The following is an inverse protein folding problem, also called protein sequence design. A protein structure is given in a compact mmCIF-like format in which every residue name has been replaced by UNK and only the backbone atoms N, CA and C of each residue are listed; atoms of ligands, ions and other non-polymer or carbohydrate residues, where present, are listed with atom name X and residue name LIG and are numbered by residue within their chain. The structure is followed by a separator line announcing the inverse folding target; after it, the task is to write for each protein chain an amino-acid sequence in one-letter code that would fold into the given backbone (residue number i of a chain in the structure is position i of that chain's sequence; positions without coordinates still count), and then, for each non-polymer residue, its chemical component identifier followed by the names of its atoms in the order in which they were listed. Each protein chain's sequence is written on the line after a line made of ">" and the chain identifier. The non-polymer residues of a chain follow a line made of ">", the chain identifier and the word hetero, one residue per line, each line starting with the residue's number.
data_IF_898725300967
#
_entry.id   IF_898725300967
#
_cell.length_a   1.000
_cell.length_b   1.000
_cell.length_c   1.000
_cell.angle_alpha   90.00
_cell.angle_beta   90.00
_cell.angle_gamma   90.00
#
_symmetry.space_group_name_H-M   'P 1'
#
loop_
_entity.id
_entity.type
_entity.pdbx_description
1 polymer ?
#
# COMPACT_ATOMS: atom_id res chain seq x y z
N UNK A 1 -17.04 2.86 2.12
CA UNK A 1 -17.78 1.73 3.50
C UNK A 1 -16.69 0.78 3.96
N UNK A 2 -16.26 -0.78 3.61
CA UNK A 2 -16.08 -2.01 4.74
C UNK A 2 -14.54 -0.83 4.76
N UNK A 3 -13.78 -1.05 4.04
CA UNK A 3 -12.63 -0.14 4.23
C UNK A 3 -12.42 0.73 4.79
N UNK A 4 -13.17 2.01 5.06
CA UNK A 4 -13.30 3.34 5.96
C UNK A 4 -13.63 2.29 7.40
N UNK A 5 -14.50 1.69 7.61
CA UNK A 5 -14.53 0.78 9.08
C UNK A 5 -14.19 0.32 9.59
N UNK A 6 -13.63 -1.12 8.62
CA UNK A 6 -12.16 -2.21 9.31
C UNK A 6 -10.59 -1.42 8.84
N UNK A 7 -10.89 -0.47 8.37
CA UNK A 7 -8.72 -0.24 8.05
C UNK A 7 -8.11 -1.04 7.40
N UNK A 8 -6.73 -0.93 7.67
CA UNK A 8 -5.73 -1.20 6.87
C UNK A 8 -4.84 -2.40 7.92
N UNK A 9 -5.12 -3.57 7.04
CA UNK A 9 -4.10 -4.57 7.85
C UNK A 9 -2.71 -4.23 7.83
N UNK A 10 -2.23 -5.24 9.03
CA UNK A 10 -1.32 -5.18 9.08
C UNK A 10 0.13 -4.76 8.03
N UNK A 11 -0.11 -5.58 6.96
CA UNK A 11 0.72 -5.84 5.63
C UNK A 11 0.55 -4.52 5.32
N UNK A 12 -0.32 -3.82 4.76
CA UNK A 12 -1.03 -2.86 4.20
C UNK A 12 -0.34 -1.30 5.01
N UNK A 13 -0.74 -1.46 6.44
CA UNK A 13 -0.01 -0.56 6.94
C UNK A 13 1.60 -0.29 6.63
N UNK A 14 2.11 -1.68 6.89
CA UNK A 14 3.80 -1.81 6.56
C UNK A 14 4.52 -1.20 5.23
N UNK A 15 3.10 -1.52 4.11
CA UNK A 15 3.28 -1.28 2.80
C UNK A 15 3.21 0.43 3.00
N UNK A 16 2.32 1.15 3.13
CA UNK A 16 2.55 2.33 3.12
C UNK A 16 3.33 3.00 3.96
N UNK A 17 4.00 2.73 5.11
CA UNK A 17 5.23 3.14 5.55
C UNK A 17 6.57 2.90 4.89
N UNK A 18 6.58 1.49 4.03
CA UNK A 18 7.85 2.09 2.79
C UNK A 18 7.71 2.77 1.74
N UNK A 19 6.15 3.16 1.45
CA UNK A 19 5.99 4.04 -0.04
C UNK A 19 6.14 5.59 0.53
N UNK A 20 5.90 5.56 1.84
CA UNK A 20 6.02 7.03 2.46
C UNK A 20 7.86 7.30 2.54
N UNK A 21 8.32 6.59 2.39
CA UNK A 21 9.99 6.74 2.25
C UNK A 21 10.19 6.33 1.04
N UNK A 22 9.33 6.37 0.29
CA UNK A 22 9.72 6.41 -1.43
C UNK A 22 10.51 4.96 -1.51
N UNK A 23 10.57 3.88 -0.63
CA UNK A 23 11.31 2.73 -1.24
C UNK A 23 10.46 1.79 -1.89
N UNK A 24 10.28 2.23 -3.15
CA UNK A 24 8.89 1.13 -3.86
C UNK A 24 9.45 -0.27 -4.25
N UNK A 25 10.92 -0.46 -4.28
CA UNK A 25 11.54 -2.13 -4.56
C UNK A 25 11.24 -2.60 -3.38
N UNK A 26 11.73 -2.34 -2.32
CA UNK A 26 11.49 -3.02 -1.11
C UNK A 26 9.87 -3.41 -0.95
N UNK A 27 9.09 -2.26 -0.84
CA UNK A 27 7.41 -2.28 -1.08
C UNK A 27 6.95 -3.56 -1.63
N UNK A 28 7.55 -3.38 -3.18
CA UNK A 28 7.37 -4.45 -3.98
C UNK A 28 7.71 -5.90 -3.36
N UNK A 29 8.67 -5.97 -3.40
CA UNK A 29 9.53 -7.34 -2.24
C UNK A 29 8.69 -7.86 -1.04
N UNK A 30 8.15 -6.85 -0.30
CA UNK A 30 7.85 -7.02 0.61
C UNK A 30 5.80 -7.62 0.40
N UNK A 31 5.16 -6.87 -0.45
CA UNK A 31 3.65 -7.23 -1.42
C UNK A 31 3.82 -8.67 -1.89
N UNK A 32 5.08 -8.90 -2.42
CA UNK A 32 5.34 -10.31 -3.38
C UNK A 32 5.32 -11.05 -2.34
N UNK A 33 5.94 -11.22 -0.90
CA UNK A 33 6.16 -12.42 -0.58
C UNK A 33 5.02 -12.43 0.53
N UNK A 34 4.15 -11.87 0.98
CA UNK A 34 2.57 -11.74 0.88
C UNK A 34 2.13 -12.28 0.40
N UNK A 35 1.92 -12.02 -0.59
CA UNK A 35 0.53 -12.23 -1.97
C UNK A 35 1.10 -13.20 -3.09
N UNK A 36 2.28 -13.45 -2.98
CA UNK A 36 3.02 -14.64 -3.77
C UNK A 36 3.24 -14.19 -5.52
N UNK A 37 2.33 -13.46 -5.83
CA UNK A 37 2.70 -13.50 -7.29
C UNK A 37 3.26 -11.93 -8.00
N UNK A 38 3.51 -11.54 -8.57
CA UNK A 38 4.05 -9.95 -9.08
C UNK A 38 3.05 -9.29 -9.47
N UNK A 39 2.28 -9.64 -10.42
CA UNK A 39 0.85 -8.87 -10.77
C UNK A 39 0.16 -8.57 -9.72
N UNK A 40 -0.35 -9.35 -9.04
CA UNK A 40 -0.86 -9.02 -7.92
C UNK A 40 -0.37 -7.90 -7.18
N UNK A 41 0.83 -8.28 -6.73
CA UNK A 41 1.77 -7.12 -6.16
C UNK A 41 1.70 -6.01 -6.25
N UNK A 42 1.83 -6.08 -8.01
CA UNK A 42 1.86 -4.22 -8.44
C UNK A 42 0.59 -4.02 -8.32
N UNK A 43 -0.31 -4.54 -8.68
CA UNK A 43 -1.88 -4.34 -8.13
C UNK A 43 -1.76 -3.40 -6.78
N UNK A 44 -1.97 -4.05 -6.21
CA UNK A 44 -2.07 -3.69 -4.56
C UNK A 44 -0.77 -2.65 -4.16
N UNK A 45 0.34 -2.91 -4.54
CA UNK A 45 1.07 -1.33 -4.59
C UNK A 45 0.42 -0.01 -5.27
N UNK A 46 -0.24 -0.27 -6.03
CA UNK A 46 -0.64 1.04 -7.07
C UNK A 46 -2.00 1.73 -6.37
N UNK A 47 -2.66 0.57 -5.55
CA UNK A 47 -3.76 0.60 -5.02
C UNK A 47 -3.53 1.77 -3.82
N UNK A 48 -2.28 0.70 -3.11
CA UNK A 48 -1.82 1.70 -1.37
C UNK A 48 -1.16 3.09 -2.30
N UNK A 49 -0.59 3.24 -3.09
CA UNK A 49 0.23 4.81 -3.88
C UNK A 49 -1.49 5.87 -3.79
N UNK A 50 -2.33 5.15 -4.62
CA UNK A 50 -3.78 6.25 -5.13
C UNK A 50 -4.06 6.57 -3.78
N UNK A 51 -3.92 5.71 -2.61
CA UNK A 51 -4.55 5.53 -1.35
C UNK A 51 -4.00 6.69 -0.57
N UNK A 52 -2.65 7.01 -0.68
CA UNK A 52 -1.29 7.97 0.10
C UNK A 52 -1.73 8.88 -0.41
N UNK A 53 -1.86 9.00 -2.23
CA UNK A 53 -1.95 10.19 -3.11
C UNK A 53 -3.27 11.43 -2.04
N UNK A 54 -4.35 10.24 -2.15
CA UNK A 54 -5.84 10.75 -1.60
C UNK A 54 -5.72 11.49 -0.28
N UNK A 55 -4.84 10.52 0.97
CA UNK A 55 -4.40 10.92 2.04
C UNK A 55 -3.52 12.79 2.28
N UNK A 56 -3.26 12.60 0.95
CA UNK A 56 -2.16 14.02 1.09
C UNK A 56 -3.40 14.87 0.92
N UNK A 57 -3.65 14.78 -0.01
CA UNK A 57 -5.01 16.04 -1.06
C UNK A 57 -5.88 16.24 0.01
N UNK A 58 -6.07 15.52 0.73
CA UNK A 58 -7.58 15.78 2.13
C UNK A 58 -6.85 16.33 3.38
N UNK A 59 -5.50 16.22 3.63
CA UNK A 59 -4.73 16.70 4.60
C UNK A 59 -4.09 18.54 4.32
N UNK A 60 -4.63 19.05 2.99
CA UNK A 60 -4.36 20.52 2.24
C UNK A 60 -5.38 21.11 2.44
#
# INVERSE_FOLDING_TARGET
>A
MVREVAGFAPYERRTMELLRISKDKKALKFLKRRIGSHVRAKRKRDEIQAILTNLRKHHK
#
